data_IF_525630568805
#
_entry.id   IF_525630568805
#
_cell.length_a   1.000
_cell.length_b   1.000
_cell.length_c   1.000
_cell.angle_alpha   90.00
_cell.angle_beta   90.00
_cell.angle_gamma   90.00
#
_symmetry.space_group_name_H-M   'P 1'
#
loop_
_entity.id
_entity.type
_entity.pdbx_description
1 polymer ?
#
# COMPACT_ATOMS: atom_id res chain seq x y z
N UNK A 1 -17.15 1.98 -5.10
CA UNK A 1 -15.97 2.19 -5.73
C UNK A 1 -14.54 0.48 -5.21
N UNK A 2 -14.17 0.32 -6.33
CA UNK A 2 -13.15 -0.59 -5.65
C UNK A 2 -11.90 -0.05 -5.30
N UNK A 3 -11.31 -0.43 -4.21
CA UNK A 3 -10.25 -0.01 -3.58
C UNK A 3 -8.64 -0.35 -4.23
N UNK A 4 -8.10 0.81 -4.07
CA UNK A 4 -7.11 0.68 -5.83
C UNK A 4 -5.45 0.24 -5.28
N UNK A 5 -5.29 -0.41 -6.06
CA UNK A 5 -3.41 -0.54 -5.59
C UNK A 5 -2.97 0.42 -6.40
N UNK A 6 -1.93 1.20 -5.84
CA UNK A 6 -0.62 1.84 -6.66
C UNK A 6 0.55 1.19 -6.82
N UNK A 7 0.98 1.27 -7.85
CA UNK A 7 2.56 0.72 -8.62
C UNK A 7 3.07 1.69 -8.63
N UNK A 8 4.78 2.00 -8.29
CA UNK A 8 5.16 2.90 -8.34
C UNK A 8 6.69 2.51 -9.17
N UNK A 9 7.15 2.71 -10.07
CA UNK A 9 8.51 2.21 -11.05
C UNK A 9 8.86 3.44 -11.35
N UNK A 10 10.10 3.90 -11.93
CA UNK A 10 10.44 4.44 -12.89
C UNK A 10 10.53 4.09 -14.18
N UNK A 11 10.35 2.84 -14.92
CA UNK A 11 10.67 2.08 -15.61
C UNK A 11 9.09 2.04 -16.58
N UNK A 12 8.83 2.89 -17.59
CA UNK A 12 7.47 2.60 -18.19
C UNK A 12 7.05 1.00 -18.45
N UNK A 13 7.80 0.05 -19.11
CA UNK A 13 7.97 -1.41 -19.13
C UNK A 13 7.50 -1.71 -17.85
N UNK A 14 8.10 -1.59 -17.01
CA UNK A 14 7.45 -2.56 -15.83
C UNK A 14 5.93 -2.16 -15.79
N UNK A 15 5.88 -0.86 -15.72
CA UNK A 15 4.63 -0.19 -15.18
C UNK A 15 3.30 -0.79 -16.20
N UNK A 16 3.84 -0.80 -17.38
CA UNK A 16 2.80 -1.26 -18.37
C UNK A 16 2.77 -3.06 -18.08
N UNK A 17 3.93 -3.96 -18.07
CA UNK A 17 3.93 -5.20 -17.91
C UNK A 17 3.14 -5.56 -16.20
N UNK A 18 3.19 -4.86 -15.48
CA UNK A 18 2.10 -4.66 -14.46
C UNK A 18 0.78 -4.95 -14.58
N UNK A 19 -0.09 -3.53 -14.64
CA UNK A 19 -0.97 -3.12 -15.66
C UNK A 19 -1.84 -4.27 -16.43
N UNK A 20 -0.86 -4.86 -16.93
CA UNK A 20 -1.39 -5.53 -18.53
C UNK A 20 -1.68 -7.19 -17.51
N UNK A 21 -0.96 -7.40 -16.34
CA UNK A 21 -0.89 -8.73 -15.96
C UNK A 21 -2.22 -8.39 -14.89
N UNK A 22 -2.56 -7.58 -14.46
CA UNK A 22 -3.40 -7.48 -12.74
C UNK A 22 -4.89 -6.27 -12.97
N UNK A 23 -4.60 -5.94 -14.29
CA UNK A 23 -5.86 -4.62 -14.28
C UNK A 23 -7.18 -5.59 -14.20
N UNK A 24 -7.39 -6.66 -14.65
CA UNK A 24 -8.65 -8.00 -14.60
C UNK A 24 -9.29 -7.93 -13.54
N UNK A 25 -8.19 -7.92 -12.16
CA UNK A 25 -8.46 -8.97 -10.88
C UNK A 25 -8.53 -7.57 -10.04
N UNK A 26 -7.65 -6.14 -10.08
CA UNK A 26 -7.94 -5.36 -9.07
C UNK A 26 -7.80 -4.04 -10.09
N UNK A 27 -8.38 -2.64 -9.12
CA UNK A 27 -8.21 -1.39 -9.86
C UNK A 27 -7.32 -1.18 -9.89
N UNK A 28 -6.24 -0.79 -10.69
CA UNK A 28 -4.74 -0.89 -10.92
C UNK A 28 -4.41 0.50 -11.07
N UNK A 29 -3.92 1.44 -10.20
CA UNK A 29 -3.04 2.88 -10.51
C UNK A 29 -1.81 2.53 -10.75
N UNK A 30 -0.93 3.51 -11.83
CA UNK A 30 0.60 3.21 -12.26
C UNK A 30 1.04 4.76 -11.78
N UNK A 31 2.86 4.79 -11.40
CA UNK A 31 3.17 6.13 -11.67
C UNK A 31 4.60 5.84 -11.67
N UNK A 32 5.22 6.50 -12.67
CA UNK A 32 6.45 6.64 -12.74
C UNK A 32 7.57 7.36 -12.05
N UNK A 33 6.88 8.02 -11.14
CA UNK A 33 7.51 8.99 -10.14
C UNK A 33 7.00 9.20 -8.65
N UNK A 34 7.80 9.41 -7.46
CA UNK A 34 6.72 9.27 -6.01
C UNK A 34 6.40 10.72 -6.16
N UNK A 35 5.91 11.62 -7.36
CA UNK A 35 5.41 12.99 -7.04
C UNK A 35 4.20 12.26 -7.73
N UNK A 36 4.10 11.48 -8.48
CA UNK A 36 3.18 11.30 -9.50
C UNK A 36 2.09 10.61 -8.48
N UNK A 37 2.55 9.16 -7.61
CA UNK A 37 2.46 8.45 -6.48
C UNK A 37 1.64 9.31 -5.73
N UNK A 38 2.15 10.14 -5.11
CA UNK A 38 1.83 11.34 -4.03
C UNK A 38 0.00 11.66 -4.12
N UNK A 39 0.37 11.99 -5.97
CA UNK A 39 -0.79 12.48 -6.75
C UNK A 39 -2.08 12.34 -6.36
N UNK A 40 -1.70 10.31 -6.79
CA UNK A 40 -2.93 9.32 -6.87
C UNK A 40 -3.42 9.15 -5.09
N UNK A 41 -2.35 9.08 -4.36
CA UNK A 41 -2.41 8.16 -2.86
C UNK A 41 -3.71 9.63 -2.23
N UNK A 42 -3.32 10.84 -2.92
CA UNK A 42 -4.32 12.12 -2.15
C UNK A 42 -5.51 12.13 -2.75
N UNK A 43 -5.63 11.73 -4.18
CA UNK A 43 -7.14 11.60 -4.82
C UNK A 43 -7.92 10.54 -4.69
N UNK A 44 -7.17 9.05 -4.68
CA UNK A 44 -7.91 8.26 -4.66
C UNK A 44 -7.85 7.23 -3.26
N UNK A 45 -8.78 6.46 -3.13
CA UNK A 45 -8.61 5.54 -2.06
C UNK A 45 -7.51 4.03 -2.16
N UNK A 46 -6.66 4.10 -1.85
CA UNK A 46 -5.41 3.41 -2.19
C UNK A 46 -5.21 2.13 -0.76
N UNK A 47 -5.50 1.31 -0.91
CA UNK A 47 -5.61 0.00 0.07
C UNK A 47 -4.13 -1.08 -0.19
N UNK A 48 -3.23 -0.80 -1.26
CA UNK A 48 -1.59 -1.64 -1.22
C UNK A 48 -1.35 -0.65 -1.87
N UNK A 49 0.21 -0.74 -1.80
CA UNK A 49 1.47 0.44 -2.50
C UNK A 49 2.24 -0.79 -2.66
N UNK A 50 3.25 -0.77 -3.76
CA UNK A 50 3.49 -1.58 -4.46
C UNK A 50 4.57 -0.26 -4.77
N UNK A 51 5.95 -0.67 -4.76
CA UNK A 51 6.96 0.51 -5.13
C UNK A 51 8.25 -0.14 -5.26
N UNK A 52 9.20 0.27 -6.29
CA UNK A 52 10.49 -0.62 -6.62
C UNK A 52 11.26 0.26 -5.86
N UNK A 53 12.50 -0.70 -5.58
CA UNK A 53 13.52 0.03 -4.53
C UNK A 53 14.09 0.96 -5.14
N UNK A 54 14.83 0.64 -6.39
CA UNK A 54 15.57 1.87 -6.92
C UNK A 54 15.08 2.90 -7.86
N UNK A 55 14.90 4.16 -7.22
CA UNK A 55 14.12 4.89 -8.47
C UNK A 55 15.43 6.70 -7.87
N UNK A 56 15.14 6.97 -9.18
CA UNK A 56 15.62 8.57 -8.60
C UNK A 56 15.67 9.61 -7.44
N UNK A 57 16.14 9.55 -7.05
CA UNK A 57 16.15 11.24 -5.94
C UNK A 57 15.63 10.43 -4.59
N UNK A 58 14.89 9.22 -4.34
CA UNK A 58 14.52 8.73 -2.93
C UNK A 58 14.42 7.26 -3.49
N UNK A 59 14.64 6.33 -2.17
CA UNK A 59 14.49 4.73 -2.55
C UNK A 59 12.79 4.84 -2.80
N UNK A 60 12.69 3.12 -2.62
CA UNK A 60 11.29 2.69 -2.08
C UNK A 60 11.07 2.54 -0.89
N UNK A 61 11.94 2.28 0.25
CA UNK A 61 11.20 2.27 1.52
C UNK A 61 11.82 4.03 1.88
N UNK A 62 12.63 4.86 1.78
CA UNK A 62 11.91 5.65 1.79
C UNK A 62 10.95 6.56 1.86
N UNK A 63 10.27 6.60 0.73
CA UNK A 63 9.05 6.74 0.24
C UNK A 63 8.20 6.36 0.70
N UNK A 64 8.49 4.68 1.28
CA UNK A 64 7.07 4.19 1.97
C UNK A 64 7.06 4.73 3.43
N UNK A 65 8.39 5.16 4.40
CA UNK A 65 8.52 5.56 5.59
C UNK A 65 7.76 7.10 5.48
N UNK A 66 8.03 7.67 4.26
CA UNK A 66 7.41 9.03 4.21
C UNK A 66 6.27 8.95 4.36
N UNK A 67 5.34 8.29 3.95
CA UNK A 67 3.65 8.27 3.74
C UNK A 67 2.98 7.48 4.95
N UNK A 68 3.91 6.64 5.76
CA UNK A 68 3.14 5.78 6.64
C UNK A 68 2.74 7.23 7.92
N UNK A 69 3.03 8.10 8.31
CA UNK A 69 2.13 9.28 8.78
C UNK A 69 0.83 9.48 8.24
N UNK A 70 0.89 9.55 7.55
CA UNK A 70 -0.40 10.23 6.11
C UNK A 70 -1.67 8.61 5.95
N UNK A 71 -0.78 8.14 6.04
CA UNK A 71 -1.21 6.52 5.04
C UNK A 71 -1.25 5.55 5.81
N UNK A 72 -1.51 5.74 7.18
CA UNK A 72 -0.90 4.37 8.13
C UNK A 72 -1.60 2.65 7.60
N UNK A 73 -2.49 3.35 7.02
CA UNK A 73 -3.38 1.59 6.53
C UNK A 73 -2.98 1.11 5.78
N UNK A 74 -2.56 1.61 4.68
CA UNK A 74 -2.29 1.26 3.46
C UNK A 74 -1.64 0.13 3.69
N UNK A 75 -1.92 -0.63 3.26
CA UNK A 75 -0.51 -2.36 2.94
C UNK A 75 0.46 -1.79 2.12
N UNK A 76 2.16 -2.11 2.35
CA UNK A 76 3.54 -1.96 1.49
C UNK A 76 3.84 -2.95 1.30
N UNK A 77 4.36 -3.16 0.10
CA UNK A 77 4.67 -4.32 -0.76
C UNK A 77 5.98 -3.78 -1.31
N UNK A 78 7.34 -4.05 -1.21
CA UNK A 78 8.51 -3.38 -1.77
C UNK A 78 9.18 -4.30 -3.48
N UNK A 79 9.45 -4.19 -4.08
CA UNK A 79 9.56 -5.14 -5.39
C UNK A 79 11.53 -4.21 -5.36
N UNK A 80 12.15 -5.42 -4.97
CA UNK A 80 13.91 -5.48 -4.92
C UNK A 80 14.71 -6.29 -5.70
N UNK A 81 15.76 -5.33 -6.33
CA UNK A 81 16.71 -6.47 -7.01
C UNK A 81 17.45 -7.40 -6.46
N UNK A 82 17.86 -8.36 -6.78
CA UNK A 82 18.93 -9.36 -5.67
C UNK A 82 19.81 -8.51 -5.16
N UNK A 83 20.94 -7.61 -5.55
CA UNK A 83 21.80 -7.11 -5.66
C UNK A 83 21.55 -5.98 -4.77
N UNK A 84 20.09 -5.56 -3.90
CA UNK A 84 19.71 -5.10 -3.51
C UNK A 84 19.31 -5.26 -2.19
N UNK A 85 18.98 -6.36 -1.64
CA UNK A 85 17.97 -7.40 -0.42
C UNK A 85 19.11 -7.12 1.03
N UNK A 86 20.39 -7.35 1.10
CA UNK A 86 21.19 -6.62 1.98
C UNK A 86 20.88 -5.13 2.48
N UNK A 87 20.71 -4.18 1.58
CA UNK A 87 20.47 -2.61 2.26
C UNK A 87 19.14 -2.53 2.53
N UNK A 88 18.20 -3.36 2.06
CA UNK A 88 16.50 -3.55 2.69
C UNK A 88 16.54 -3.77 4.00
N UNK A 89 17.01 -5.07 3.99
CA UNK A 89 16.85 -5.84 5.10
C UNK A 89 16.80 -5.22 6.37
N UNK A 90 18.05 -4.29 6.29
CA UNK A 90 18.04 -3.47 7.73
C UNK A 90 16.91 -2.10 8.00
N UNK A 91 16.28 -1.87 6.63
CA UNK A 91 14.85 -0.61 6.54
C UNK A 91 13.77 -1.00 6.51
N UNK A 92 13.62 -2.66 6.20
CA UNK A 92 12.12 -2.91 6.08
C UNK A 92 10.84 -2.71 7.41
N UNK A 93 11.62 -2.43 8.18
CA UNK A 93 10.71 -2.60 9.45
C UNK A 93 10.24 -0.88 9.87
N UNK A 94 11.17 0.16 9.06
CA UNK A 94 11.18 1.70 9.42
C UNK A 94 9.70 2.04 8.11
N UNK A 95 9.70 1.06 7.49
CA UNK A 95 9.02 1.49 6.43
C UNK A 95 7.53 0.66 6.32
N UNK A 96 7.21 -0.44 7.37
CA UNK A 96 6.67 -1.78 8.05
C UNK A 96 6.14 -2.45 6.61
N UNK A 97 7.35 -2.57 6.27
CA UNK A 97 6.97 -3.31 4.68
C UNK A 97 6.13 -4.71 5.05
N UNK A 98 5.10 -5.12 4.48
CA UNK A 98 4.21 -5.68 4.74
C UNK A 98 4.94 -7.56 3.70
N UNK A 99 5.38 -7.37 2.65
CA UNK A 99 6.55 -7.95 1.91
C UNK A 99 7.16 -7.32 1.02
N UNK A 100 8.50 -8.19 0.83
CA UNK A 100 9.38 -7.65 -0.09
C UNK A 100 9.31 -9.07 -1.21
N UNK A 101 9.91 -8.41 -2.19
CA UNK A 101 9.88 -9.52 -3.63
C UNK A 101 10.71 -8.95 -4.37
N UNK A 102 11.45 -10.30 -5.08
CA UNK A 102 12.82 -10.11 -5.41
C UNK A 102 12.35 -9.97 -6.89
N UNK A 103 12.54 -8.96 -8.16
CA UNK A 103 12.57 -9.12 -9.41
C UNK A 103 13.47 -9.94 -10.11
N UNK A 104 12.66 -11.08 -11.08
CA UNK A 104 11.28 -10.65 -11.52
C UNK A 104 10.55 -11.11 -10.96
N UNK A 105 9.17 -10.94 -10.55
CA UNK A 105 8.46 -11.19 -10.07
C UNK A 105 7.37 -12.28 -10.80
N UNK A 106 6.78 -13.65 -9.68
CA UNK A 106 5.78 -14.22 -10.70
C UNK A 106 4.91 -13.51 -10.45
N UNK A 107 3.76 -14.03 -11.70
CA UNK A 107 2.38 -12.92 -11.41
C UNK A 107 1.76 -13.51 -10.20
N UNK A 108 1.53 -14.99 -10.62
CA UNK A 108 0.55 -15.77 -9.60
C UNK A 108 0.93 -15.58 -8.24
N UNK A 109 2.52 -15.52 -7.63
CA UNK A 109 2.92 -14.86 -5.98
C UNK A 109 2.23 -13.79 -5.92
N UNK A 110 2.71 -12.76 -6.77
CA UNK A 110 2.37 -10.88 -6.69
C UNK A 110 0.65 -11.23 -6.28
N UNK A 111 -0.16 -11.85 -7.53
CA UNK A 111 -1.27 -11.38 -6.92
C UNK A 111 -1.47 -12.13 -5.73
N UNK A 112 -1.22 -12.88 -5.14
CA UNK A 112 -1.68 -13.60 -3.86
C UNK A 112 -1.31 -12.82 -3.02
N UNK A 113 -0.14 -11.85 -3.17
CA UNK A 113 0.02 -11.07 -1.85
C UNK A 113 -0.50 -10.02 -1.76
N UNK A 114 -0.96 -9.64 -2.99
CA UNK A 114 -2.10 -8.21 -3.12
C UNK A 114 -3.63 -8.17 -2.72
N UNK A 115 -3.75 -9.64 -3.20
CA UNK A 115 -5.35 -9.97 -2.32
C UNK A 115 -5.17 -10.22 -0.95
N UNK A 116 -3.92 -10.49 -0.22
CA UNK A 116 -4.00 -10.75 1.10
C UNK A 116 -4.22 -9.79 1.47
N UNK A 117 -3.28 -8.53 0.83
CA UNK A 117 -2.86 -7.26 1.78
C UNK A 117 -4.15 -6.06 1.76
N UNK A 118 -5.45 -6.34 0.50
CA UNK A 118 -6.45 -5.87 0.29
C UNK A 118 -7.24 -6.13 1.16
N UNK A 119 -6.99 -7.58 1.69
CA UNK A 119 -7.68 -8.33 2.76
C UNK A 119 -7.80 -7.82 3.94
N UNK A 120 -6.46 -7.32 4.41
CA UNK A 120 -5.76 -6.62 5.31
C UNK A 120 -6.25 -5.24 5.67
N UNK A 121 -5.92 -4.58 4.53
CA UNK A 121 -6.32 -2.98 4.29
C UNK A 121 -8.45 -3.04 5.00
N UNK A 122 -8.74 -3.78 3.88
CA UNK A 122 -10.46 -4.31 4.42
C UNK A 122 -11.01 -4.27 5.95
N UNK A 123 -10.21 -5.03 6.50
CA UNK A 123 -10.42 -5.04 8.21
C UNK A 123 -9.95 -4.10 8.85
N UNK A 124 -8.70 -3.86 8.53
CA UNK A 124 -8.21 -2.72 9.26
C UNK A 124 -9.95 -0.88 9.40
N UNK A 125 -9.66 -1.02 7.81
CA UNK A 125 -11.04 0.21 7.71
C UNK A 125 -12.31 -0.72 8.35
N UNK A 126 -12.73 -1.82 8.35
CA UNK A 126 -13.82 -2.15 9.02
C UNK A 126 -13.38 -2.12 10.81
N UNK A 127 -12.56 -2.90 10.93
CA UNK A 127 -12.40 -2.19 12.26
C UNK A 127 -12.47 -0.71 13.60
N UNK A 128 -11.68 0.19 12.17
CA UNK A 128 -12.01 1.62 12.40
C UNK A 128 -13.28 2.30 12.42
N UNK A 129 -14.17 1.52 11.34
CA UNK A 129 -15.46 1.94 11.15
C UNK A 129 -16.48 1.63 12.74
N UNK A 130 -16.00 0.35 13.07
CA UNK A 130 -16.95 -0.38 14.03
C UNK A 130 -16.07 0.01 15.42
N UNK A 131 -15.24 0.24 15.57
CA UNK A 131 -14.72 1.38 16.93
C UNK A 131 -15.55 2.57 17.09
N UNK A 132 -15.56 3.41 15.90
CA UNK A 132 -16.22 4.85 15.96
C UNK A 132 -17.44 4.19 16.33
N UNK A 133 -18.38 3.28 16.06
CA UNK A 133 -19.14 3.42 15.80
C UNK A 133 -19.77 2.91 17.89
N UNK A 134 -18.89 2.36 18.29
CA UNK A 134 -18.77 1.35 19.48
C UNK A 134 -18.80 2.84 20.29
N UNK A 135 -17.87 3.74 19.97
CA UNK A 135 -17.89 4.93 20.51
C UNK A 135 -18.50 6.04 20.73
N UNK A 136 -19.48 6.19 20.01
CA UNK A 136 -20.64 6.70 19.65
C UNK A 136 -21.43 6.56 20.39
N UNK A 137 -22.26 4.85 20.14
CA UNK A 137 -23.16 4.26 21.17
C UNK A 137 -23.07 4.72 22.70
N UNK A 138 -21.50 4.42 23.34
CA UNK A 138 -21.39 4.39 24.74
C UNK A 138 -21.40 5.85 25.36
N UNK A 139 -21.25 7.40 23.86
CA UNK A 139 -21.49 8.67 24.26
C UNK A 139 -22.60 8.71 24.08
N UNK A 140 -23.55 8.36 23.64
CA UNK A 140 -25.43 8.46 23.73
C UNK A 140 -25.98 8.08 24.79
N UNK A 141 -25.18 6.36 25.30
CA UNK A 141 -25.60 5.67 26.60
C UNK A 141 -25.06 6.75 28.19
N UNK A 142 -23.88 7.22 27.74
CA UNK A 142 -24.24 7.92 28.81
C UNK A 142 -24.95 9.53 28.88
N UNK A 143 -25.00 9.73 28.28
CA UNK A 143 -25.92 11.50 27.78
C UNK A 143 -27.19 10.46 28.66
N UNK A 144 -27.94 9.38 27.91
CA UNK A 144 -29.00 8.90 28.56
C UNK A 144 -28.87 8.70 30.13
N UNK A 145 -27.74 8.22 30.68
CA UNK A 145 -27.96 7.89 32.24
C UNK A 145 -27.59 9.37 33.11
N UNK A 146 -27.07 10.48 32.24
CA UNK A 146 -26.93 11.78 33.13
C UNK A 146 -28.47 12.45 32.90
N UNK A 147 -29.34 12.32 32.62
CA UNK A 147 -30.59 12.48 32.51
C UNK A 147 -31.82 12.15 33.58
#
# INVERSE_FOLDING_TARGET
MQVGVLYIDDELNNLNSFKAAFRRNFNIFTAQSVKEGRKILDTEEIGVIITDQRMPGITGIEFLESILPIYPDTIRILLTGFSDINAVMGAINRGQVYKYLVKPWQDDELKMYIQNALEIYNLRKENKELAHKLKMANLELAQLTKS
#
